data_IF_265655533580
#
_entry.id   IF_265655533580
#
_cell.length_a   1.000
_cell.length_b   1.000
_cell.length_c   1.000
_cell.angle_alpha   90.00
_cell.angle_beta   90.00
_cell.angle_gamma   90.00
#
_symmetry.space_group_name_H-M   'P 1'
#
loop_
_entity.id
_entity.type
_entity.pdbx_description
1 polymer ?
#
# COMPACT_ATOMS: atom_id res chain seq x y z
N UNK A 1 -27.23 3.09 15.82
CA UNK A 1 -26.76 4.52 14.80
C UNK A 1 -25.04 4.00 15.18
N UNK A 2 -24.55 3.16 14.04
CA UNK A 2 -23.07 2.80 14.18
C UNK A 2 -22.51 4.32 14.31
N UNK A 3 -21.39 4.04 15.23
CA UNK A 3 -20.43 5.57 16.01
C UNK A 3 -19.21 5.37 14.96
N UNK A 4 -19.07 6.54 14.32
CA UNK A 4 -18.03 6.77 13.43
C UNK A 4 -16.83 6.43 13.89
N UNK A 5 -16.47 6.42 15.11
CA UNK A 5 -15.26 5.44 15.76
C UNK A 5 -15.17 4.15 15.50
N UNK A 6 -16.76 3.29 15.48
CA UNK A 6 -16.58 1.90 15.39
C UNK A 6 -16.69 1.18 13.61
N UNK A 7 -17.07 2.47 13.28
CA UNK A 7 -16.69 2.58 11.15
C UNK A 7 -15.26 2.39 11.17
N UNK A 8 -14.36 3.37 11.87
CA UNK A 8 -13.05 4.08 11.73
C UNK A 8 -12.08 1.95 12.26
N UNK A 9 -12.42 1.69 13.11
CA UNK A 9 -12.56 0.83 13.95
C UNK A 9 -12.17 -0.67 12.52
N UNK A 10 -13.51 -0.84 12.17
CA UNK A 10 -13.67 -1.65 10.87
C UNK A 10 -12.74 -1.54 10.14
N UNK A 11 -12.44 -0.21 9.33
CA UNK A 11 -11.72 0.05 8.37
C UNK A 11 -9.92 -0.25 8.55
N UNK A 12 -10.19 0.11 9.85
CA UNK A 12 -8.66 -0.35 10.09
C UNK A 12 -8.01 -2.17 10.20
N UNK A 13 -9.51 -2.54 10.66
CA UNK A 13 -9.49 -4.13 10.75
C UNK A 13 -9.51 -5.12 9.40
N UNK A 14 -10.54 -4.22 8.69
CA UNK A 14 -10.07 -4.30 7.27
C UNK A 14 -8.97 -3.74 5.95
N UNK A 15 -8.12 -3.13 6.41
CA UNK A 15 -7.26 -2.88 5.52
C UNK A 15 -6.43 -3.80 5.48
N UNK A 16 -5.99 -4.49 4.19
CA UNK A 16 -5.06 -5.45 4.44
C UNK A 16 -3.80 -5.15 3.79
N UNK A 17 -3.33 -5.50 5.18
CA UNK A 17 -1.59 -4.80 5.39
C UNK A 17 -1.13 -4.95 4.02
N UNK A 18 -0.09 -3.64 3.99
CA UNK A 18 0.80 -3.68 2.50
C UNK A 18 1.81 -3.80 2.92
N UNK A 19 2.62 -4.97 2.28
CA UNK A 19 3.90 -5.09 2.51
C UNK A 19 4.98 -4.85 1.27
N UNK A 20 5.99 -4.30 2.01
CA UNK A 20 7.09 -3.96 1.03
C UNK A 20 7.69 -5.08 1.29
N UNK A 21 8.47 -5.46 0.13
CA UNK A 21 9.53 -6.46 0.26
C UNK A 21 10.86 -5.93 -1.03
N UNK A 22 12.08 -6.22 -0.81
CA UNK A 22 12.99 -5.79 -1.52
C UNK A 22 13.56 -7.08 -2.40
N UNK A 23 13.10 -7.68 -3.40
CA UNK A 23 13.88 -8.36 -4.14
C UNK A 23 14.77 -8.01 -5.15
N UNK A 24 15.92 -8.40 -4.94
CA UNK A 24 17.08 -8.00 -5.13
C UNK A 24 17.62 -6.17 -5.24
N UNK A 25 17.47 -5.45 -6.11
CA UNK A 25 17.58 -4.17 -6.52
C UNK A 25 16.55 -3.23 -5.90
N UNK A 26 15.59 -4.08 -6.42
CA UNK A 26 14.10 -3.44 -6.81
C UNK A 26 13.41 -3.31 -4.76
N UNK A 27 12.41 -2.62 -5.15
CA UNK A 27 11.29 -2.38 -3.85
C UNK A 27 9.41 -2.89 -4.90
N UNK A 28 9.09 -3.83 -4.39
CA UNK A 28 7.75 -4.12 -4.80
C UNK A 28 6.69 -3.64 -3.47
N UNK A 29 5.37 -3.33 -3.19
CA UNK A 29 4.39 -3.20 -2.78
C UNK A 29 3.30 -5.00 -3.08
N UNK A 30 3.31 -5.41 -1.90
CA UNK A 30 2.38 -6.65 -1.97
C UNK A 30 1.14 -6.06 -1.04
N UNK A 31 0.22 -7.44 -1.65
CA UNK A 31 -1.32 -7.22 -0.60
C UNK A 31 -0.40 -8.84 0.23
N UNK A 32 -0.76 -8.01 1.92
CA UNK A 32 -0.31 -9.04 2.64
C UNK A 32 -1.00 -10.57 2.89
N UNK A 33 -2.10 -11.19 2.00
CA UNK A 33 -2.79 -12.08 2.60
C UNK A 33 -2.74 -12.73 1.22
N UNK A 34 -2.83 -12.62 0.07
CA UNK A 34 -2.12 -13.03 -1.15
C UNK A 34 -0.37 -13.33 -1.38
N UNK A 35 0.03 -12.51 -1.07
CA UNK A 35 1.32 -12.39 -0.90
C UNK A 35 1.79 -11.84 -2.69
N UNK A 36 0.67 -11.75 -3.30
CA UNK A 36 1.08 -11.46 -5.32
C UNK A 36 1.08 -9.51 -5.16
N UNK A 37 2.42 -9.29 -5.86
CA UNK A 37 2.50 -8.26 -6.52
C UNK A 37 1.09 -6.92 -6.90
N UNK A 38 1.15 -5.87 -5.94
CA UNK A 38 -0.61 -5.15 -6.53
C UNK A 38 -0.22 -5.09 -7.97
N UNK A 39 -0.83 -4.80 -8.77
CA UNK A 39 -1.18 -4.73 -10.14
C UNK A 39 -0.86 -3.02 -10.27
N UNK A 40 -0.33 -2.83 -11.53
CA UNK A 40 -0.19 -1.59 -12.20
C UNK A 40 1.02 -0.86 -11.21
N UNK A 41 1.74 -1.32 -11.01
CA UNK A 41 3.06 -0.43 -10.37
C UNK A 41 3.98 -0.60 -11.12
N UNK A 42 4.31 0.71 -11.18
CA UNK A 42 5.80 1.50 -12.16
C UNK A 42 6.76 1.40 -11.43
N UNK A 43 6.93 1.99 -10.36
CA UNK A 43 8.07 2.00 -9.68
C UNK A 43 7.69 2.39 -8.10
N UNK A 44 8.49 1.72 -7.54
CA UNK A 44 8.15 1.56 -5.71
C UNK A 44 10.22 2.51 -5.47
N UNK A 45 9.80 3.21 -4.43
CA UNK A 45 11.17 3.58 -3.96
C UNK A 45 11.06 4.31 -2.40
N UNK A 46 12.05 3.64 -1.65
CA UNK A 46 12.01 3.90 -0.39
C UNK A 46 13.29 5.09 0.22
N UNK A 47 12.79 5.83 0.66
CA UNK A 47 13.93 6.57 0.79
C UNK A 47 13.97 6.85 2.49
N UNK A 48 14.90 6.89 3.23
CA UNK A 48 15.83 6.89 4.43
C UNK A 48 16.66 7.41 4.68
N UNK A 49 16.64 8.80 5.01
CA UNK A 49 17.67 9.32 5.48
C UNK A 49 18.01 9.24 7.16
N UNK A 50 19.51 9.67 7.90
CA UNK A 50 19.65 9.32 8.49
C UNK A 50 18.51 10.49 9.78
N UNK A 51 17.89 9.61 10.95
CA UNK A 51 16.94 10.38 11.79
C UNK A 51 15.78 11.01 11.38
N UNK A 52 15.17 10.38 9.96
CA UNK A 52 13.81 10.65 9.46
C UNK A 52 12.89 9.78 9.62
N UNK A 53 11.86 9.62 9.14
CA UNK A 53 10.99 8.72 8.88
C UNK A 53 11.33 8.35 7.91
N UNK A 54 11.29 6.84 7.46
CA UNK A 54 10.98 6.51 5.97
C UNK A 54 9.73 6.80 5.20
N UNK A 55 10.53 7.15 4.14
CA UNK A 55 9.11 7.13 2.95
C UNK A 55 9.33 6.47 2.16
N UNK A 56 8.11 6.01 1.84
CA UNK A 56 7.66 5.06 0.47
C UNK A 56 6.86 5.74 -0.66
N UNK A 57 7.76 5.73 -2.07
CA UNK A 57 6.89 6.50 -2.45
C UNK A 57 6.97 5.25 -3.21
N UNK A 58 5.43 5.38 -4.30
CA UNK A 58 5.16 4.34 -5.16
C UNK A 58 4.37 4.97 -6.55
N UNK A 59 4.78 5.24 -7.36
CA UNK A 59 4.18 5.37 -9.35
C UNK A 59 3.22 4.16 -9.43
N UNK A 60 2.02 4.27 -10.09
CA UNK A 60 1.19 3.22 -10.31
C UNK A 60 1.03 3.72 -11.58
N UNK A 61 0.96 3.18 -12.45
CA UNK A 61 0.07 3.14 -14.15
C UNK A 61 -1.42 3.17 -13.80
N UNK A 62 -2.24 3.85 -14.18
CA UNK A 62 -3.66 3.89 -14.07
C UNK A 62 -4.26 4.33 -15.42
N UNK A 63 -4.82 3.45 -15.61
CA UNK A 63 -5.29 3.18 -17.36
C UNK A 63 -6.63 4.18 -17.19
N UNK A 64 -7.43 4.46 -16.03
CA UNK A 64 -8.20 4.99 -15.63
C UNK A 64 -8.29 6.40 -14.25
N UNK A 65 -9.42 6.58 -14.17
CA UNK A 65 -9.79 7.99 -13.27
C UNK A 65 -9.61 7.45 -11.55
N UNK A 66 -9.24 6.78 -11.20
CA UNK A 66 -8.93 5.93 -9.69
C UNK A 66 -7.68 4.94 -9.80
N UNK A 67 -7.07 5.33 -8.74
CA UNK A 67 -6.27 4.41 -8.07
C UNK A 67 -6.96 3.79 -7.37
N UNK A 68 -7.78 2.78 -6.99
CA UNK A 68 -8.64 1.80 -6.22
C UNK A 68 -7.40 0.96 -5.73
N UNK A 69 -7.76 1.29 -4.39
CA UNK A 69 -6.90 0.33 -3.49
C UNK A 69 -8.23 -0.48 -3.02
N UNK A 70 -8.23 -1.64 -3.91
CA UNK A 70 -9.11 -2.75 -4.21
C UNK A 70 -9.85 -2.74 -2.87
N UNK A 71 -11.55 -2.82 -2.61
CA UNK A 71 -12.24 -3.36 -1.36
C UNK A 71 -13.38 -2.64 -1.99
N UNK A 72 -14.08 -2.70 -2.73
CA UNK A 72 -15.50 -2.29 -2.92
C UNK A 72 -16.21 -2.99 -3.96
#
# INVERSE_FOLDING_TARGET
>A
MKNAEQSRLNYLMTSRPLIVKRNGLHYCLHDAFSGEVLAGQVQVRLVQNPNEVARLIVEFNCDGTHVRLDGE
#
